data_IF_419832156832
#
_entry.id   IF_419832156832
#
_cell.length_a   1.000
_cell.length_b   1.000
_cell.length_c   1.000
_cell.angle_alpha   90.00
_cell.angle_beta   90.00
_cell.angle_gamma   90.00
#
_symmetry.space_group_name_H-M   'P 1'
#
loop_
_entity.id
_entity.type
_entity.pdbx_description
1 polymer ?
#
# COMPACT_ATOMS: atom_id res chain seq x y z
N UNK A 1 -89.42 6.12 -21.98
CA UNK A 1 -90.07 4.99 -23.32
C UNK A 1 -89.12 3.78 -22.43
N UNK A 2 -89.64 2.69 -21.91
CA UNK A 2 -89.70 1.21 -21.73
C UNK A 2 -88.49 0.34 -22.27
N UNK A 3 -88.03 -0.33 -22.43
CA UNK A 3 -88.21 -2.13 -21.86
C UNK A 3 -86.86 -2.91 -20.96
N UNK A 4 -87.13 -3.82 -19.85
CA UNK A 4 -86.49 -4.89 -19.91
C UNK A 4 -86.16 -6.12 -20.59
N UNK A 5 -86.20 -7.42 -20.10
CA UNK A 5 -85.44 -7.61 -19.45
C UNK A 5 -84.50 -8.64 -19.01
N UNK A 6 -84.09 -9.13 -18.14
CA UNK A 6 -82.91 -10.22 -17.52
C UNK A 6 -83.67 -11.57 -18.18
N UNK A 7 -83.08 -13.16 -18.07
CA UNK A 7 -81.74 -13.84 -16.81
C UNK A 7 -80.86 -14.58 -18.09
N UNK A 8 -80.84 -15.59 -17.21
CA UNK A 8 -78.86 -16.71 -17.24
C UNK A 8 -78.29 -17.65 -17.23
N UNK A 9 -77.72 -17.81 -16.53
CA UNK A 9 -77.27 -19.38 -16.54
C UNK A 9 -76.44 -20.05 -17.81
N UNK A 10 -75.03 -20.45 -17.67
CA UNK A 10 -75.08 -22.05 -17.53
C UNK A 10 -73.53 -22.05 -16.50
N UNK A 11 -73.74 -22.57 -15.40
CA UNK A 11 -72.56 -23.18 -14.25
C UNK A 11 -71.84 -24.20 -15.11
N UNK A 12 -70.38 -24.53 -15.49
CA UNK A 12 -69.89 -26.00 -15.60
C UNK A 12 -68.28 -25.64 -15.56
N UNK A 13 -67.51 -25.72 -14.71
CA UNK A 13 -66.67 -26.70 -14.06
C UNK A 13 -65.53 -26.91 -15.26
N UNK A 14 -64.46 -27.32 -14.95
CA UNK A 14 -63.18 -28.14 -15.59
C UNK A 14 -62.14 -27.96 -15.41
N UNK A 15 -61.45 -27.92 -14.53
CA UNK A 15 -60.42 -29.15 -14.00
C UNK A 15 -59.07 -28.38 -15.06
N UNK A 16 -58.08 -28.51 -14.53
CA UNK A 16 -56.76 -28.71 -14.60
C UNK A 16 -55.92 -28.10 -15.68
N UNK A 17 -54.47 -27.20 -14.80
CA UNK A 17 -53.42 -27.41 -14.69
C UNK A 17 -52.69 -26.23 -14.29
N UNK A 18 -51.90 -26.43 -12.98
CA UNK A 18 -51.25 -25.28 -12.78
C UNK A 18 -49.73 -25.88 -13.14
N UNK A 19 -49.76 -24.89 -14.24
CA UNK A 19 -48.11 -24.67 -14.44
C UNK A 19 -47.13 -23.96 -13.41
N UNK A 20 -46.23 -24.76 -13.11
CA UNK A 20 -45.32 -24.79 -12.47
C UNK A 20 -44.31 -23.70 -12.76
N UNK A 21 -44.26 -22.25 -12.78
CA UNK A 21 -43.07 -21.61 -12.74
C UNK A 21 -41.80 -22.06 -11.94
N UNK A 22 -41.01 -22.74 -12.60
CA UNK A 22 -39.61 -23.12 -11.76
C UNK A 22 -38.99 -21.40 -11.66
N UNK A 23 -39.04 -20.76 -10.71
CA UNK A 23 -38.19 -19.90 -10.86
C UNK A 23 -36.85 -20.16 -10.43
N UNK A 24 -35.89 -20.28 -11.12
CA UNK A 24 -34.35 -21.18 -11.12
C UNK A 24 -33.86 -20.08 -10.47
N UNK A 25 -33.19 -19.55 -8.75
CA UNK A 25 -32.48 -18.86 -8.38
C UNK A 25 -30.98 -18.60 -9.73
N UNK A 26 -30.72 -17.63 -10.15
CA UNK A 26 -29.48 -17.28 -10.60
C UNK A 26 -28.49 -17.30 -9.50
N UNK A 27 -28.35 -17.68 -9.13
CA UNK A 27 -26.82 -17.91 -8.27
C UNK A 27 -25.82 -17.19 -8.68
N UNK A 28 -25.37 -16.22 -8.76
CA UNK A 28 -24.43 -15.28 -8.94
C UNK A 28 -23.24 -15.60 -7.75
N UNK A 29 -22.64 -16.42 -8.76
CA UNK A 29 -21.29 -17.21 -8.47
C UNK A 29 -20.41 -15.89 -8.31
N UNK A 30 -20.10 -14.85 -6.91
CA UNK A 30 -19.44 -14.11 -6.48
C UNK A 30 -18.23 -14.57 -6.61
N UNK A 31 -17.01 -14.35 -7.31
CA UNK A 31 -16.33 -14.65 -7.63
C UNK A 31 -15.38 -13.91 -6.34
N UNK A 32 -14.79 -14.66 -5.83
CA UNK A 32 -13.72 -13.94 -4.61
C UNK A 32 -13.16 -13.14 -4.97
N UNK A 33 -13.03 -11.55 -4.43
CA UNK A 33 -12.27 -10.44 -4.66
C UNK A 33 -10.48 -11.04 -5.17
N UNK A 34 -10.15 -11.19 -6.29
CA UNK A 34 -8.49 -11.43 -6.42
C UNK A 34 -7.93 -10.88 -5.53
N UNK A 35 -7.14 -11.56 -4.25
CA UNK A 35 -6.75 -11.06 -3.41
C UNK A 35 -5.07 -10.52 -4.02
N UNK A 36 -4.38 -9.45 -4.45
CA UNK A 36 -3.55 -8.70 -4.38
C UNK A 36 -2.96 -9.57 -3.48
N UNK A 37 -1.94 -9.90 -3.97
CA UNK A 37 -0.49 -10.83 -3.23
C UNK A 37 -0.43 -10.03 -1.87
N UNK A 38 0.01 -10.32 -0.81
CA UNK A 38 -0.41 -9.85 0.70
C UNK A 38 0.64 -10.03 0.64
N UNK A 39 1.75 -8.97 0.89
CA UNK A 39 2.86 -8.83 1.34
C UNK A 39 4.03 -9.64 2.08
N UNK A 40 5.05 -10.42 1.95
CA UNK A 40 5.53 -11.11 3.27
C UNK A 40 5.61 -11.34 4.52
N UNK A 41 4.96 -11.77 5.09
CA UNK A 41 5.03 -12.03 6.82
C UNK A 41 6.56 -11.61 7.23
N UNK A 42 6.72 -10.93 8.17
CA UNK A 42 8.23 -11.04 9.02
C UNK A 42 8.79 -12.29 8.80
N UNK A 43 7.97 -13.56 9.56
CA UNK A 43 8.88 -15.15 9.08
C UNK A 43 8.99 -15.55 7.82
N UNK A 44 7.92 -15.35 6.87
CA UNK A 44 8.97 -15.47 5.53
C UNK A 44 9.19 -14.87 5.37
N UNK A 45 9.41 -13.52 5.20
CA UNK A 45 11.00 -12.58 4.97
C UNK A 45 12.22 -13.44 5.85
N UNK A 46 12.39 -13.71 6.83
CA UNK A 46 13.55 -14.63 7.63
C UNK A 46 13.64 -15.77 6.69
N UNK A 47 12.43 -16.44 6.73
CA UNK A 47 13.08 -18.00 5.62
C UNK A 47 13.66 -17.27 4.69
N UNK A 48 12.67 -16.58 3.55
CA UNK A 48 13.13 -15.90 1.86
C UNK A 48 15.22 -16.12 2.79
N UNK A 49 15.17 -15.01 3.54
CA UNK A 49 16.55 -14.88 3.59
C UNK A 49 17.42 -15.59 3.98
N UNK A 50 17.07 -16.45 5.09
CA UNK A 50 18.25 -17.77 5.14
C UNK A 50 18.22 -18.48 3.84
N UNK A 51 17.08 -18.89 2.80
CA UNK A 51 16.95 -19.75 2.16
C UNK A 51 17.81 -19.18 0.98
N UNK A 52 18.25 -17.85 0.83
CA UNK A 52 19.14 -17.11 0.16
C UNK A 52 20.06 -17.02 0.45
N UNK A 53 20.64 -17.18 1.74
CA UNK A 53 22.05 -17.08 2.57
C UNK A 53 22.93 -18.50 1.98
N UNK A 54 21.89 -19.32 1.98
CA UNK A 54 22.08 -20.71 1.81
C UNK A 54 22.28 -21.34 0.41
N UNK A 55 21.97 -20.53 -0.46
CA UNK A 55 22.41 -20.54 -1.82
C UNK A 55 23.52 -19.92 -2.35
N UNK A 56 23.71 -18.82 -1.36
CA UNK A 56 25.18 -18.39 -1.57
C UNK A 56 26.20 -19.55 -1.11
N UNK A 57 27.63 -19.68 -1.76
CA UNK A 57 28.62 -19.82 -1.66
C UNK A 57 28.76 -19.72 -0.08
N UNK A 58 28.93 -20.92 0.91
CA UNK A 58 29.21 -20.18 2.04
C UNK A 58 30.43 -19.73 1.71
N UNK A 59 30.92 -18.32 3.07
CA UNK A 59 32.16 -17.95 3.21
C UNK A 59 33.47 -18.42 3.45
N UNK A 60 34.16 -18.55 2.28
CA UNK A 60 35.54 -19.54 2.08
C UNK A 60 35.75 -19.99 3.85
N UNK A 61 35.62 -19.11 4.83
CA UNK A 61 36.08 -19.41 6.07
C UNK A 61 35.22 -19.57 7.47
N UNK A 62 35.35 -20.43 8.20
CA UNK A 62 34.65 -20.43 8.90
C UNK A 62 33.53 -19.01 10.10
N UNK A 63 34.80 -18.39 9.94
CA UNK A 63 34.35 -16.45 10.45
C UNK A 63 33.28 -16.41 9.74
N UNK A 64 33.47 -16.44 8.14
CA UNK A 64 32.71 -15.45 7.25
C UNK A 64 31.16 -15.89 7.74
N UNK A 65 31.35 -17.85 7.46
CA UNK A 65 30.27 -18.25 7.79
C UNK A 65 29.81 -17.40 8.84
N UNK A 66 30.02 -17.50 10.10
CA UNK A 66 29.35 -16.96 11.79
C UNK A 66 29.04 -15.42 11.22
N UNK A 67 30.04 -14.86 10.21
CA UNK A 67 29.36 -13.40 10.09
C UNK A 67 28.11 -13.55 9.34
N UNK A 68 28.04 -14.42 8.48
CA UNK A 68 26.63 -14.38 7.20
C UNK A 68 25.72 -14.97 8.10
N UNK A 69 25.64 -15.80 9.06
CA UNK A 69 24.70 -16.51 10.20
C UNK A 69 24.21 -15.59 10.73
N UNK A 70 25.20 -14.50 11.19
CA UNK A 70 25.07 -13.59 12.34
C UNK A 70 23.83 -12.43 11.81
N UNK A 71 24.09 -12.20 10.52
CA UNK A 71 22.68 -11.20 10.08
C UNK A 71 21.59 -11.70 9.73
N UNK A 72 20.40 -11.45 10.29
CA UNK A 72 18.91 -11.83 10.48
C UNK A 72 18.18 -10.19 10.04
N UNK A 73 17.39 -10.56 9.62
CA UNK A 73 16.31 -9.61 9.38
C UNK A 73 15.50 -9.83 10.52
N UNK A 74 15.44 -8.21 11.01
CA UNK A 74 15.04 -8.50 12.29
C UNK A 74 13.14 -7.51 12.18
N UNK A 75 12.80 -6.96 11.44
CA UNK A 75 11.91 -5.85 10.75
C UNK A 75 11.15 -5.64 9.29
N UNK A 76 9.63 -5.89 9.15
CA UNK A 76 9.55 -5.26 7.97
C UNK A 76 8.74 -4.04 7.90
N UNK A 77 9.20 -2.98 7.50
CA UNK A 77 9.07 -1.75 7.90
C UNK A 77 7.24 -1.55 6.70
N UNK A 78 7.72 -1.34 5.85
CA UNK A 78 6.62 -1.17 4.36
C UNK A 78 7.61 -2.36 3.09
N UNK A 79 6.17 -2.62 2.72
CA UNK A 79 6.13 -3.51 0.96
C UNK A 79 5.40 -2.71 0.63
N UNK A 80 5.78 -2.02 -0.97
CA UNK A 80 5.36 -1.68 -2.09
C UNK A 80 5.17 -2.61 -2.97
N UNK A 81 3.95 -2.72 -3.33
CA UNK A 81 3.65 -3.49 -5.05
C UNK A 81 4.31 -3.04 -5.78
N UNK A 82 5.18 -3.88 -6.11
CA UNK A 82 5.55 -3.33 -7.84
C UNK A 82 5.05 -4.05 -9.08
N UNK A 83 4.50 -5.42 -8.63
CA UNK A 83 3.93 -6.21 -9.73
C UNK A 83 2.88 -7.17 -9.03
N UNK A 84 2.24 -8.37 -9.41
CA UNK A 84 1.37 -9.00 -8.47
C UNK A 84 2.20 -10.46 -8.26
N UNK A 85 3.63 -10.58 -8.36
CA UNK A 85 4.04 -11.50 -7.69
C UNK A 85 5.36 -10.86 -7.26
N UNK A 86 5.47 -9.54 -7.28
CA UNK A 86 6.65 -8.70 -6.68
C UNK A 86 6.66 -7.71 -5.82
N UNK A 87 7.38 -7.36 -4.87
CA UNK A 87 7.15 -5.93 -3.62
C UNK A 87 8.73 -5.70 -3.71
N UNK A 88 8.51 -4.50 -3.33
CA UNK A 88 9.88 -4.24 -2.61
C UNK A 88 9.31 -3.67 -1.35
N UNK A 89 10.71 -4.25 -0.30
CA UNK A 89 10.50 -4.45 1.38
C UNK A 89 11.64 -3.63 1.59
N UNK A 90 11.18 -2.21 2.73
CA UNK A 90 12.24 -1.81 3.65
C UNK A 90 12.08 -2.71 4.59
N UNK A 91 13.44 -3.23 5.01
CA UNK A 91 13.46 -4.22 5.90
C UNK A 91 14.94 -3.64 7.21
N UNK A 92 14.54 -4.02 8.30
CA UNK A 92 15.72 -4.08 9.07
C UNK A 92 16.52 -5.17 9.49
N UNK A 93 17.84 -4.78 9.04
CA UNK A 93 19.04 -6.22 9.38
C UNK A 93 20.05 -5.93 10.82
N UNK A 94 19.84 -6.34 11.49
CA UNK A 94 20.55 -6.91 12.62
C UNK A 94 21.81 -7.49 12.29
N UNK A 95 22.68 -7.50 12.46
CA UNK A 95 24.33 -8.03 13.14
C UNK A 95 24.58 -7.71 14.34
N UNK A 96 25.66 -8.68 14.68
CA UNK A 96 26.49 -8.12 16.09
C UNK A 96 27.18 -6.93 15.87
N UNK A 97 27.44 -6.00 15.04
CA UNK A 97 27.53 -4.70 14.52
C UNK A 97 27.03 -3.82 14.91
N UNK A 98 25.67 -4.08 14.83
CA UNK A 98 24.36 -2.84 15.08
C UNK A 98 23.67 -3.73 13.69
N UNK A 99 22.50 -2.66 13.60
CA UNK A 99 21.22 -2.52 12.44
C UNK A 99 21.00 -1.37 11.75
N UNK A 100 20.70 -1.68 10.52
CA UNK A 100 20.50 -0.98 8.90
C UNK A 100 19.74 -1.15 8.78
N UNK A 101 18.66 -0.40 8.04
CA UNK A 101 17.26 -0.37 6.94
C UNK A 101 17.50 -0.35 5.32
N UNK A 102 17.70 -1.63 5.02
CA UNK A 102 18.07 -1.86 3.56
C UNK A 102 16.54 -1.97 2.71
N UNK A 103 16.62 -1.91 1.24
CA UNK A 103 15.31 -2.24 0.38
C UNK A 103 15.60 -3.36 0.13
N UNK A 104 14.78 -4.66 0.12
CA UNK A 104 14.71 -5.61 -0.23
C UNK A 104 14.10 -6.17 -1.34
N UNK A 105 14.26 -6.83 -2.39
CA UNK A 105 12.89 -7.54 -3.06
C UNK A 105 12.54 -9.31 -3.11
N UNK A 106 10.98 -9.13 -3.04
CA UNK A 106 10.54 -10.09 -2.62
C UNK A 106 9.78 -10.42 -4.21
N UNK A 107 10.06 -12.08 -4.28
CA UNK A 107 9.47 -12.79 -5.34
C UNK A 107 8.42 -13.87 -5.03
N UNK A 108 7.17 -14.02 -4.65
CA UNK A 108 6.22 -15.26 -4.84
C UNK A 108 6.47 -15.91 -6.31
N UNK A 109 7.12 -17.36 -5.88
CA UNK A 109 7.52 -18.45 -6.45
C UNK A 109 6.74 -19.61 -5.93
N UNK A 110 5.97 -20.41 -6.49
CA UNK A 110 5.32 -21.61 -6.09
C UNK A 110 4.80 -21.38 -4.73
N UNK A 111 3.65 -20.41 -4.70
CA UNK A 111 3.46 -20.10 -3.24
C UNK A 111 4.46 -19.91 -2.14
N UNK A 112 5.86 -19.59 -1.93
CA UNK A 112 6.75 -19.26 -1.57
C UNK A 112 7.27 -17.66 -1.78
N UNK A 113 7.89 -17.36 -0.40
CA UNK A 113 8.09 -16.18 -0.90
C UNK A 113 10.10 -16.21 -1.07
N UNK A 114 10.60 -16.04 -2.21
CA UNK A 114 12.03 -16.20 -2.24
C UNK A 114 12.33 -14.46 -2.41
N UNK A 115 13.78 -14.31 -1.71
CA UNK A 115 14.58 -13.14 -1.72
C UNK A 115 15.33 -12.95 -3.43
N UNK A 116 15.03 -11.44 -4.16
CA UNK A 116 15.65 -11.84 -5.35
C UNK A 116 17.26 -10.89 -5.13
N UNK A 117 18.00 -11.30 -5.60
CA UNK A 117 19.56 -10.58 -5.41
C UNK A 117 19.59 -9.04 -4.88
N UNK A 118 19.99 -8.97 -4.11
CA UNK A 118 20.55 -7.44 -3.58
C UNK A 118 21.23 -6.44 -4.38
N UNK A 119 19.87 -5.99 -5.54
CA UNK A 119 20.56 -4.70 -6.02
C UNK A 119 20.81 -3.45 -5.12
N UNK A 120 20.94 -2.62 -6.12
CA UNK A 120 21.08 -1.11 -5.02
C UNK A 120 19.24 -0.48 -5.77
N UNK A 121 18.52 -0.95 -5.32
CA UNK A 121 16.78 -1.07 -5.31
C UNK A 121 16.45 0.69 -4.91
N UNK A 122 15.85 1.38 -5.34
CA UNK A 122 15.63 2.34 -5.20
C UNK A 122 14.70 2.21 -3.89
N UNK A 123 14.05 2.76 -2.40
CA UNK A 123 13.44 2.23 -1.54
C UNK A 123 12.21 2.58 -2.20
N UNK A 124 11.15 1.66 -1.35
CA UNK A 124 9.38 2.00 -1.73
C UNK A 124 9.36 3.51 -1.36
N UNK A 125 8.73 4.37 -2.15
CA UNK A 125 8.19 5.65 -1.94
C UNK A 125 7.06 5.63 -1.70
N UNK A 126 6.46 6.96 -0.69
CA UNK A 126 4.45 7.03 -1.29
C UNK A 126 4.12 7.57 -2.64
N UNK A 127 3.86 6.86 -2.97
CA UNK A 127 2.75 7.66 -4.36
C UNK A 127 2.39 9.23 -4.30
N UNK A 128 2.27 9.92 -5.37
CA UNK A 128 2.12 11.06 -5.44
C UNK A 128 0.69 11.95 -4.84
N UNK A 129 0.13 11.06 -4.81
CA UNK A 129 -1.42 10.99 -4.12
C UNK A 129 -1.25 11.24 -2.14
N UNK A 130 -0.66 9.71 -2.30
CA UNK A 130 -0.51 10.04 -0.70
C UNK A 130 0.85 10.79 0.15
N UNK A 131 1.70 11.53 -0.85
CA UNK A 131 2.90 12.70 -0.14
C UNK A 131 1.63 13.78 -0.26
N UNK A 132 0.96 14.41 -1.25
CA UNK A 132 0.20 15.58 -1.29
C UNK A 132 -0.96 15.55 -0.20
N UNK A 133 -1.37 14.38 0.03
CA UNK A 133 -2.55 14.00 1.17
C UNK A 133 -1.48 14.57 2.41
N UNK A 134 -0.29 14.34 2.55
CA UNK A 134 0.28 14.39 3.83
C UNK A 134 0.93 15.83 4.08
N UNK A 135 1.30 16.36 3.34
CA UNK A 135 1.50 17.65 2.71
C UNK A 135 0.42 18.75 3.10
N UNK A 136 -0.66 18.50 2.73
CA UNK A 136 -1.73 19.19 3.07
C UNK A 136 -2.56 18.78 4.18
N UNK A 137 -2.70 17.61 5.03
CA UNK A 137 -2.46 17.50 5.82
C UNK A 137 -1.95 18.49 7.21
N UNK A 138 0.10 18.31 6.97
CA UNK A 138 0.59 19.09 7.84
C UNK A 138 0.27 20.66 7.79
N UNK A 139 -0.03 20.98 6.62
CA UNK A 139 -0.07 22.65 6.82
C UNK A 139 -1.40 23.06 7.23
N UNK A 140 -2.22 22.21 7.10
CA UNK A 140 -3.18 22.52 7.76
C UNK A 140 -3.56 21.90 9.43
N UNK A 141 -2.47 21.31 10.04
CA UNK A 141 -2.23 21.25 11.05
C UNK A 141 -1.17 22.18 11.80
N UNK A 142 -0.48 22.45 10.94
CA UNK A 142 0.28 24.28 11.28
C UNK A 142 -0.64 25.63 11.60
N UNK A 143 -1.62 25.92 10.77
CA UNK A 143 -2.57 26.77 10.31
C UNK A 143 -2.92 27.13 11.93
N UNK A 144 -3.48 26.56 12.61
CA UNK A 144 -4.17 27.25 13.68
C UNK A 144 -2.96 27.14 15.00
N UNK A 145 -1.64 26.82 14.69
CA UNK A 145 -0.52 27.39 15.86
C UNK A 145 -0.27 28.43 15.34
N UNK A 146 -0.51 29.25 14.24
CA UNK A 146 0.00 30.20 13.68
C UNK A 146 -0.97 31.51 14.70
N UNK A 147 -0.32 32.34 14.91
CA UNK A 147 -1.21 33.91 15.55
C UNK A 147 -1.42 34.76 14.91
N UNK A 148 -1.21 34.75 13.86
CA UNK A 148 -0.82 35.24 12.28
C UNK A 148 -2.34 35.37 11.26
N UNK A 149 -3.53 35.66 11.46
CA UNK A 149 -4.46 35.23 10.46
C UNK A 149 -3.95 35.53 9.19
N UNK A 150 -3.69 36.42 8.76
CA UNK A 150 -2.77 36.45 7.73
C UNK A 150 -2.35 34.96 6.91
N UNK A 151 -0.87 35.14 7.77
CA UNK A 151 -0.34 33.53 7.77
C UNK A 151 -0.88 32.51 7.90
N UNK A 152 -1.86 31.96 8.51
CA UNK A 152 -2.81 31.14 8.72
C UNK A 152 -3.79 30.84 7.65
N UNK A 153 -4.49 32.18 7.18
CA UNK A 153 -5.23 32.05 5.83
C UNK A 153 -4.00 31.44 4.52
N UNK A 154 -3.04 32.04 4.71
CA UNK A 154 -1.82 31.65 3.83
C UNK A 154 -1.91 30.07 3.68
N UNK A 155 -1.61 29.37 5.09
CA UNK A 155 -1.24 28.14 5.27
C UNK A 155 -2.30 26.99 4.56
N UNK A 156 -3.71 27.72 4.63
CA UNK A 156 -5.44 27.22 4.67
C UNK A 156 -5.28 27.37 3.12
N UNK A 157 -5.31 28.13 2.26
CA UNK A 157 -5.36 28.83 0.93
C UNK A 157 -4.01 27.30 0.46
N UNK A 158 -3.18 27.30 0.97
CA UNK A 158 -1.82 26.68 0.53
C UNK A 158 -2.28 25.01 0.42
N UNK A 159 -2.82 24.98 1.53
CA UNK A 159 -3.58 23.30 1.81
C UNK A 159 -4.54 23.02 0.67
N UNK A 160 -5.61 23.83 0.55
CA UNK A 160 -6.60 23.50 -0.66
C UNK A 160 -6.09 23.69 -1.88
N UNK A 161 -5.17 23.87 -2.22
CA UNK A 161 -4.41 23.88 -3.76
C UNK A 161 -3.19 23.06 -4.50
N UNK A 162 -2.66 22.84 -2.68
CA UNK A 162 -1.54 21.95 -3.28
C UNK A 162 -1.37 20.99 -4.03
N UNK A 163 -0.80 21.10 -5.11
CA UNK A 163 0.09 19.64 -6.02
C UNK A 163 1.10 19.63 -6.24
N UNK A 164 1.40 17.95 -5.72
CA UNK A 164 2.50 17.45 -5.92
C UNK A 164 2.86 16.79 -7.08
N UNK A 165 3.55 17.38 -8.12
CA UNK A 165 3.60 17.44 -9.26
C UNK A 165 4.70 16.25 -9.78
N UNK A 166 5.86 16.10 -9.04
CA UNK A 166 6.73 15.33 -9.23
C UNK A 166 7.21 14.67 -7.61
N UNK A 167 7.76 13.86 -7.29
CA UNK A 167 8.47 12.40 -6.74
C UNK A 167 9.44 12.15 -7.01
N UNK A 168 10.93 12.43 -6.51
CA UNK A 168 11.85 12.05 -7.43
C UNK A 168 12.85 12.06 -6.75
N UNK A 169 14.15 11.20 -6.96
CA UNK A 169 15.47 11.06 -5.99
C UNK A 169 15.36 10.53 -4.77
N UNK A 170 14.16 9.51 -4.79
CA UNK A 170 13.81 8.79 -3.60
C UNK A 170 14.80 7.84 -2.54
N UNK A 171 15.83 8.38 -1.49
CA UNK A 171 17.09 7.57 -1.07
C UNK A 171 16.58 6.94 0.25
N UNK A 172 17.09 6.01 0.79
CA UNK A 172 16.64 5.38 2.28
C UNK A 172 17.44 5.85 3.33
N UNK A 173 17.22 6.31 4.27
CA UNK A 173 18.14 6.75 5.47
C UNK A 173 18.32 5.45 6.16
N UNK A 174 19.01 4.35 6.16
CA UNK A 174 19.93 3.71 6.94
C UNK A 174 20.11 3.25 8.54
N UNK A 175 20.15 4.42 8.91
CA UNK A 175 19.83 4.60 10.34
C UNK A 175 18.32 4.51 10.96
N UNK A 176 17.81 5.66 10.42
CA UNK A 176 16.58 5.95 10.90
C UNK A 176 15.55 5.15 9.84
N UNK A 177 15.61 4.35 8.71
CA UNK A 177 14.40 3.69 7.95
C UNK A 177 13.78 5.00 7.30
N UNK A 178 14.17 6.19 7.17
CA UNK A 178 13.09 7.18 6.43
C UNK A 178 13.72 7.44 5.23
N UNK A 179 12.55 7.94 4.21
CA UNK A 179 12.82 7.91 3.09
C UNK A 179 12.67 9.25 2.79
N UNK A 180 14.16 9.82 2.15
CA UNK A 180 13.80 10.90 1.83
C UNK A 180 13.68 11.07 -0.09
N UNK A 181 13.01 12.22 -0.22
CA UNK A 181 12.49 12.19 -1.84
C UNK A 181 12.47 13.89 -2.06
N UNK A 182 12.98 14.30 -3.33
CA UNK A 182 12.41 15.50 -4.14
C UNK A 182 11.59 15.65 -4.41
N UNK A 183 10.75 16.45 -3.87
CA UNK A 183 9.50 16.97 -4.40
C UNK A 183 9.33 18.02 -4.85
N UNK A 184 8.69 17.91 -6.29
CA UNK A 184 7.75 19.11 -6.89
C UNK A 184 6.43 19.33 -6.52
N UNK A 185 6.13 20.81 -6.45
CA UNK A 185 4.94 21.31 -5.64
C UNK A 185 4.23 22.38 -6.70
N UNK A 186 3.63 22.67 -6.82
CA UNK A 186 2.61 23.35 -7.47
C UNK A 186 1.57 23.98 -6.67
N UNK A 187 2.06 25.19 -5.93
CA UNK A 187 1.62 26.25 -5.39
C UNK A 187 0.55 27.40 -5.97
N UNK A 188 -0.52 28.20 -5.47
CA UNK A 188 -0.93 29.68 -5.66
C UNK A 188 -0.01 30.37 -6.37
N UNK A 189 1.41 30.71 -5.95
CA UNK A 189 2.41 31.59 -5.94
C UNK A 189 3.12 31.23 -7.06
N UNK A 190 2.82 29.81 -7.62
CA UNK A 190 4.11 29.69 -8.46
C UNK A 190 4.46 27.97 -8.14
N UNK A 191 5.55 27.41 -9.19
CA UNK A 191 5.83 25.93 -8.81
C UNK A 191 6.90 25.95 -7.55
N UNK A 192 7.12 24.75 -7.09
CA UNK A 192 8.34 25.23 -5.58
C UNK A 192 8.82 23.71 -5.40
N UNK A 193 10.23 23.81 -4.84
CA UNK A 193 11.09 21.97 -4.78
C UNK A 193 11.42 22.13 -3.34
N UNK A 194 10.75 21.12 -2.94
CA UNK A 194 11.72 20.92 -1.47
C UNK A 194 12.13 19.19 -1.53
N UNK A 195 13.11 18.77 -0.48
CA UNK A 195 13.39 17.51 0.12
C UNK A 195 12.41 17.34 0.91
N UNK A 196 11.28 16.24 0.94
CA UNK A 196 11.05 16.13 2.16
C UNK A 196 11.48 14.67 2.76
N UNK A 197 11.04 14.21 4.22
CA UNK A 197 11.55 13.26 4.59
C UNK A 197 10.20 12.40 5.20
N UNK A 198 10.14 11.33 5.01
CA UNK A 198 8.46 10.26 4.77
C UNK A 198 8.69 9.06 5.77
N UNK A 199 8.20 8.65 6.87
CA UNK A 199 8.54 7.67 7.52
C UNK A 199 7.39 6.68 7.18
N UNK A 200 7.80 5.34 6.94
CA UNK A 200 6.96 4.18 6.76
C UNK A 200 6.39 3.89 7.81
N UNK A 201 4.72 3.50 7.96
CA UNK A 201 4.44 3.55 9.15
C UNK A 201 3.96 1.55 8.55
N UNK A 202 3.77 0.81 9.70
CA UNK A 202 3.74 -1.13 9.87
C UNK A 202 2.15 -1.31 9.09
N UNK A 203 1.39 -0.19 9.60
CA UNK A 203 -0.19 -0.52 8.45
C UNK A 203 0.15 -0.16 6.94
N UNK A 204 1.41 0.25 6.18
CA UNK A 204 1.54 0.35 4.59
C UNK A 204 1.22 1.75 4.36
N UNK A 205 1.30 2.60 5.77
CA UNK A 205 0.91 4.11 5.63
C UNK A 205 2.28 5.24 5.69
N UNK A 206 1.97 6.11 5.19
CA UNK A 206 3.50 7.02 5.43
C UNK A 206 2.96 7.99 6.30
N UNK A 207 3.91 8.60 7.29
CA UNK A 207 3.89 9.87 8.31
C UNK A 207 5.19 11.28 7.41
N UNK A 208 4.58 12.04 7.79
CA UNK A 208 5.83 13.10 7.06
C UNK A 208 6.46 13.33 8.05
N UNK A 209 7.77 13.42 8.12
CA UNK A 209 8.78 13.71 8.93
C UNK A 209 9.47 14.97 8.57
N UNK A 210 8.72 16.29 9.29
CA UNK A 210 9.23 17.73 9.29
C UNK A 210 10.33 18.03 9.84
N UNK A 211 10.72 18.91 8.49
CA UNK A 211 12.22 19.63 8.63
C UNK A 211 12.82 19.98 10.25
N UNK A 212 13.25 19.85 10.84
CA UNK A 212 13.95 20.42 11.91
C UNK A 212 14.24 21.94 11.91
#
# INVERSE_FOLDING_TARGET
MPALPFPPRHRAARLSLPLLCLAWPLLAAAAPPASTPAAPTLDQAIAAQRAALAAESPAATPMGQALVESIRLSELRLCGPLREDRVDCIVRLESGLGGAYQTYRFQRRDGAWTLLPLADLAPPAPSRTQAQALLRADLLLRAPRLDDTEQRGRYERAAASLIVSALEGCELDRAEGRVSCDVGMRLPKGDDQATLRFVPQADGTWRLDPPR
#
